data_IF_247697651907
#
_entry.id   IF_247697651907
#
_cell.length_a   1.000
_cell.length_b   1.000
_cell.length_c   1.000
_cell.angle_alpha   90.00
_cell.angle_beta   90.00
_cell.angle_gamma   90.00
#
_symmetry.space_group_name_H-M   'P 1'
#
loop_
_entity.id
_entity.type
_entity.pdbx_description
1 polymer ?
#
# COMPACT_ATOMS: atom_id res chain seq x y z
N UNK A 1 2.02 -7.83 -19.66
CA UNK A 1 0.49 -7.30 -19.07
C UNK A 1 -1.03 -7.95 -19.06
N UNK A 2 -1.39 -8.98 -18.15
CA UNK A 2 -2.76 -8.97 -18.24
C UNK A 2 -4.33 -8.49 -18.33
N UNK A 3 -4.11 -7.57 -18.42
CA UNK A 3 -5.08 -6.41 -18.68
C UNK A 3 -5.17 -6.43 -19.93
N UNK A 4 -6.89 -6.44 -19.79
CA UNK A 4 -7.68 -6.48 -21.21
C UNK A 4 -8.64 -5.09 -21.43
N UNK A 5 -9.75 -4.88 -20.69
CA UNK A 5 -10.33 -3.51 -20.77
C UNK A 5 -11.26 -3.18 -19.11
N UNK A 6 -11.32 -1.84 -18.96
CA UNK A 6 -12.32 -1.66 -17.97
C UNK A 6 -13.96 -2.08 -18.36
N UNK A 7 -14.83 -2.73 -17.72
CA UNK A 7 -16.06 -2.39 -17.88
C UNK A 7 -16.48 -1.77 -16.99
N UNK A 8 -17.02 -0.39 -17.24
CA UNK A 8 -17.12 0.44 -15.61
C UNK A 8 -15.87 1.02 -15.11
N UNK A 9 -16.13 0.21 -13.70
CA UNK A 9 -15.19 0.74 -13.04
C UNK A 9 -14.59 -0.98 -12.50
N UNK A 10 -14.69 -1.82 -13.11
CA UNK A 10 -14.09 -3.07 -12.87
C UNK A 10 -13.24 -3.22 -14.04
N UNK A 11 -12.11 -3.77 -13.68
CA UNK A 11 -10.82 -4.56 -14.52
C UNK A 11 -11.58 -5.64 -15.04
N UNK A 12 -11.26 -5.83 -16.44
CA UNK A 12 -11.53 -7.44 -16.78
C UNK A 12 -9.98 -7.99 -17.45
N UNK A 13 -10.01 -9.41 -16.77
CA UNK A 13 -8.21 -9.84 -17.19
C UNK A 13 -8.41 -10.57 -18.79
N UNK A 14 -7.57 -10.79 -19.25
CA UNK A 14 -7.33 -11.44 -20.52
C UNK A 14 -7.27 -13.06 -20.75
N UNK A 15 -6.97 -13.88 -18.77
CA UNK A 15 -8.09 -14.80 -18.80
C UNK A 15 -9.77 -15.28 -18.10
N UNK A 16 -10.16 -13.99 -18.59
CA UNK A 16 -11.41 -13.67 -18.31
C UNK A 16 -11.79 -13.58 -16.42
N UNK A 17 -10.72 -13.53 -15.36
CA UNK A 17 -10.91 -12.99 -14.40
C UNK A 17 -11.49 -11.52 -14.41
N UNK A 18 -12.01 -11.10 -12.78
CA UNK A 18 -12.65 -9.45 -12.49
C UNK A 18 -11.57 -9.10 -11.47
N UNK A 19 -11.27 -8.10 -11.69
CA UNK A 19 -11.06 -7.44 -10.65
C UNK A 19 -11.85 -5.89 -10.33
N UNK A 20 -11.29 -5.64 -8.65
CA UNK A 20 -11.59 -4.35 -8.21
C UNK A 20 -10.70 -3.62 -7.32
N UNK A 21 -10.26 -3.01 -7.20
CA UNK A 21 -9.33 -1.96 -6.48
C UNK A 21 -10.21 -0.88 -5.60
N UNK A 22 -9.53 -1.11 -4.36
CA UNK A 22 -9.62 0.45 -2.77
C UNK A 22 -8.42 1.08 -3.08
N UNK A 23 -8.94 2.32 -2.68
CA UNK A 23 -7.81 3.21 -2.23
C UNK A 23 -7.93 2.69 -0.18
N UNK A 24 -7.43 2.60 0.38
CA UNK A 24 -7.49 2.57 1.77
C UNK A 24 -6.86 4.00 2.43
N UNK A 25 -7.28 4.37 3.47
CA UNK A 25 -7.12 5.43 4.86
C UNK A 25 -5.31 5.01 5.50
N UNK A 26 -5.39 3.76 5.41
CA UNK A 26 -4.66 3.22 6.63
C UNK A 26 -4.73 3.37 8.09
N UNK A 27 -3.96 2.78 8.85
CA UNK A 27 -4.06 3.12 10.50
C UNK A 27 -2.64 3.43 10.99
N UNK A 28 -3.33 4.59 11.45
CA UNK A 28 -1.92 5.52 12.25
C UNK A 28 -1.67 4.78 13.41
N UNK A 29 -0.33 4.05 13.25
CA UNK A 29 0.06 3.78 14.64
C UNK A 29 1.31 4.64 15.75
N UNK A 30 1.44 5.86 14.88
CA UNK A 30 2.08 7.10 15.69
C UNK A 30 1.61 7.20 17.00
N UNK A 31 0.32 7.31 17.51
CA UNK A 31 -0.16 7.56 18.89
C UNK A 31 -0.90 6.37 19.11
N UNK A 32 -1.00 4.88 18.85
CA UNK A 32 -1.21 4.13 18.99
C UNK A 32 -1.04 3.49 20.37
N UNK A 33 -1.53 2.65 21.00
CA UNK A 33 -1.57 1.76 22.12
C UNK A 33 -0.92 0.74 21.18
N UNK A 34 0.02 -0.30 21.69
CA UNK A 34 0.27 -1.64 21.78
C UNK A 34 -0.98 -2.50 21.12
N UNK A 35 -1.96 -2.66 22.49
CA UNK A 35 -3.00 -3.15 22.39
C UNK A 35 -3.72 -2.41 21.34
N UNK A 36 -4.11 -1.26 20.60
CA UNK A 36 -5.00 -0.81 19.76
C UNK A 36 -4.07 -1.29 18.51
N UNK A 37 -2.90 -1.57 18.39
CA UNK A 37 -1.91 -2.04 17.16
C UNK A 37 -2.28 -3.57 16.72
N UNK A 38 -2.58 -4.27 18.25
CA UNK A 38 -2.59 -5.77 18.35
C UNK A 38 -4.07 -5.63 18.01
N UNK A 39 -5.01 -5.53 18.32
CA UNK A 39 -6.72 -5.17 17.96
C UNK A 39 -6.54 -4.91 16.13
N UNK A 40 -5.89 -3.82 15.82
CA UNK A 40 -6.05 -3.61 14.31
C UNK A 40 -5.58 -5.00 13.52
N UNK A 41 -4.29 -5.29 13.92
CA UNK A 41 -3.62 -6.55 13.33
C UNK A 41 -4.95 -7.71 13.11
N UNK A 42 -5.44 -8.12 14.57
CA UNK A 42 -6.14 -9.25 14.59
C UNK A 42 -7.74 -8.68 13.72
N UNK A 43 -8.01 -7.49 13.40
CA UNK A 43 -8.87 -7.45 12.79
C UNK A 43 -8.50 -7.90 11.02
N UNK A 44 -7.51 -7.31 10.61
CA UNK A 44 -6.66 -7.54 9.61
C UNK A 44 -6.84 -9.23 9.40
N UNK A 45 -6.30 -10.02 9.99
CA UNK A 45 -6.01 -11.88 10.51
C UNK A 45 -7.74 -11.57 9.97
N UNK A 46 -8.61 -11.61 10.96
CA UNK A 46 -9.84 -11.93 10.59
C UNK A 46 -10.78 -11.71 8.95
N UNK A 47 -9.77 -10.66 8.41
CA UNK A 47 -9.99 -9.99 7.22
C UNK A 47 -9.49 -11.08 6.14
N UNK A 48 -8.43 -11.58 6.35
CA UNK A 48 -7.65 -12.76 5.55
C UNK A 48 -8.49 -14.05 5.84
N UNK A 49 -8.60 -14.57 7.03
CA UNK A 49 -9.54 -15.69 7.50
C UNK A 49 -10.96 -15.49 7.06
N UNK A 50 -11.50 -14.29 6.41
CA UNK A 50 -12.65 -14.50 6.62
C UNK A 50 -12.79 -15.07 4.47
N UNK A 51 -11.54 -14.19 4.03
CA UNK A 51 -11.89 -14.63 2.51
C UNK A 51 -12.17 -16.31 1.93
N UNK A 52 -13.08 -15.52 1.07
CA UNK A 52 -13.32 -17.37 0.36
C UNK A 52 -12.32 -17.70 -0.68
N UNK A 53 -12.26 -18.54 -1.06
CA UNK A 53 -11.09 -19.79 -1.86
C UNK A 53 -11.19 -18.97 -3.07
N UNK A 54 -10.00 -19.44 -3.42
CA UNK A 54 -9.68 -18.22 -5.15
C UNK A 54 -10.07 -17.20 -5.19
N UNK A 55 -10.08 -16.03 -4.40
CA UNK A 55 -9.79 -14.92 -4.22
C UNK A 55 -8.46 -14.70 -4.34
N UNK A 56 -7.92 -13.65 -4.93
CA UNK A 56 -5.85 -13.28 -5.24
C UNK A 56 -6.70 -11.74 -4.17
N UNK A 57 -5.68 -11.47 -3.53
CA UNK A 57 -5.58 -10.11 -2.71
C UNK A 57 -4.23 -9.43 -3.28
N UNK A 58 -4.06 -8.69 -3.46
CA UNK A 58 -2.72 -7.32 -3.26
C UNK A 58 -2.86 -6.47 -2.87
N UNK A 59 -2.42 -6.26 -1.34
CA UNK A 59 -1.93 -4.50 -0.92
C UNK A 59 -0.82 -4.25 -1.87
N UNK A 60 -0.81 -3.08 -2.25
CA UNK A 60 -0.18 -2.50 -3.14
C UNK A 60 0.52 -1.02 -2.34
N UNK A 61 1.27 -0.86 -1.95
CA UNK A 61 1.80 0.75 -1.13
C UNK A 61 2.69 1.65 -2.00
N UNK A 62 2.54 2.57 -1.87
CA UNK A 62 3.31 3.56 -2.40
C UNK A 62 3.80 4.97 -1.59
N UNK A 63 5.18 4.71 -0.85
CA UNK A 63 5.88 6.28 -0.69
C UNK A 63 6.47 7.03 -1.78
N UNK A 64 5.08 8.00 -1.92
CA UNK A 64 5.64 9.17 -2.60
C UNK A 64 5.98 10.41 -2.35
N UNK A 65 6.60 11.59 -2.91
CA UNK A 65 6.32 12.99 -3.11
C UNK A 65 5.50 13.56 -3.31
N UNK A 66 3.96 13.11 -3.66
CA UNK A 66 3.40 13.94 -4.20
C UNK A 66 2.16 14.43 -3.20
N UNK A 67 2.61 15.71 -2.68
CA UNK A 67 2.17 16.72 -2.20
C UNK A 67 1.46 17.96 -2.87
N UNK A 68 1.38 17.55 -4.36
CA UNK A 68 1.09 18.94 -5.21
C UNK A 68 -0.13 19.52 -4.98
N UNK A 69 -1.54 18.49 -4.70
CA UNK A 69 -2.82 18.67 -4.59
C UNK A 69 -3.26 19.86 -3.24
N UNK A 70 -2.21 18.97 -2.03
CA UNK A 70 -2.44 19.27 -0.88
C UNK A 70 -2.07 21.04 -0.88
N UNK A 71 -0.69 21.03 -1.35
CA UNK A 71 -0.17 22.30 -1.51
C UNK A 71 -1.08 23.38 -1.99
N UNK A 72 -1.41 22.81 -3.21
CA UNK A 72 -1.84 24.11 -4.20
C UNK A 72 -3.63 24.34 -3.28
N UNK A 73 -4.47 23.39 -2.65
CA UNK A 73 -5.37 23.40 -2.08
C UNK A 73 -4.80 24.78 -1.12
N UNK A 74 -3.77 24.30 -0.15
CA UNK A 74 -3.50 25.54 0.54
C UNK A 74 -3.57 27.13 0.33
N UNK A 75 -2.36 26.69 -1.27
CA UNK A 75 -2.42 28.28 -1.61
C UNK A 75 -3.77 28.83 -2.21
N UNK A 76 -4.40 27.92 -2.47
CA UNK A 76 -6.52 28.28 -2.95
C UNK A 76 -6.90 28.60 -1.65
N UNK A 77 -7.07 28.12 -0.65
CA UNK A 77 -7.23 28.40 0.78
C UNK A 77 -7.09 29.74 1.52
N UNK A 78 -5.81 29.85 1.25
CA UNK A 78 -5.11 31.61 1.59
C UNK A 78 -5.43 32.79 0.55
N UNK A 79 -6.16 32.18 -0.42
CA UNK A 79 -5.97 33.03 -2.13
C UNK A 79 -6.77 34.72 -1.83
N UNK A 80 -7.50 35.03 -0.61
CA UNK A 80 -8.25 36.01 -1.00
C UNK A 80 -7.62 36.80 0.70
N UNK A 81 -6.47 36.37 1.17
CA UNK A 81 -5.63 37.06 2.16
C UNK A 81 -5.61 38.54 1.82
N UNK A 82 -5.48 39.24 2.79
CA UNK A 82 -5.15 40.72 2.90
C UNK A 82 -3.65 40.91 2.49
N UNK A 83 -3.28 42.15 1.24
CA UNK A 83 -2.16 42.84 0.90
C UNK A 83 -1.35 42.75 1.70
N UNK A 84 -1.86 43.05 2.75
CA UNK A 84 -0.45 43.24 4.32
C UNK A 84 0.13 41.24 4.66
N UNK A 85 -0.75 40.64 4.28
CA UNK A 85 -0.30 38.92 4.08
C UNK A 85 0.17 38.33 3.04
N UNK A 86 -0.09 38.90 2.27
CA UNK A 86 0.52 37.93 0.79
C UNK A 86 2.10 37.58 0.51
N UNK A 87 2.89 39.02 1.55
CA UNK A 87 4.47 38.44 1.17
C UNK A 87 4.79 36.95 2.36
N UNK A 88 3.89 36.86 3.31
CA UNK A 88 4.20 35.63 4.51
C UNK A 88 3.34 34.45 3.77
N UNK A 89 2.41 34.39 3.37
CA UNK A 89 1.57 33.35 2.40
C UNK A 89 2.37 32.81 1.18
N UNK A 90 3.28 33.88 0.37
CA UNK A 90 4.41 33.71 -0.57
C UNK A 90 5.65 33.03 -0.74
N UNK A 91 5.89 33.43 0.66
CA UNK A 91 7.16 33.08 1.18
C UNK A 91 6.99 31.17 1.77
N UNK A 92 5.78 30.65 2.23
CA UNK A 92 5.49 29.38 2.47
C UNK A 92 5.36 28.96 1.41
N UNK A 93 4.56 29.22 0.69
CA UNK A 93 4.00 28.10 -1.03
C UNK A 93 5.54 28.51 -1.16
N UNK A 94 6.21 28.80 -1.24
CA UNK A 94 7.68 28.72 -2.00
C UNK A 94 8.86 27.84 -1.09
N UNK A 95 8.28 28.28 0.13
CA UNK A 95 9.10 26.36 0.95
C UNK A 95 8.61 25.17 0.75
N UNK A 96 6.84 25.11 0.46
CA UNK A 96 6.70 23.93 0.04
C UNK A 96 6.56 23.55 -1.64
N UNK A 97 7.05 24.96 -2.30
CA UNK A 97 7.66 24.21 -3.90
C UNK A 97 9.03 23.77 -3.94
N UNK A 98 9.78 24.28 -3.20
CA UNK A 98 10.91 24.23 -2.51
C UNK A 98 10.90 22.82 -2.30
N UNK A 99 10.23 22.41 -1.38
CA UNK A 99 10.47 20.70 -0.96
C UNK A 99 9.99 19.92 -1.54
N UNK A 100 8.77 20.16 -2.56
CA UNK A 100 8.34 19.46 -3.75
C UNK A 100 8.98 19.20 -4.69
N UNK A 101 9.94 20.08 -5.27
CA UNK A 101 10.96 19.92 -6.02
C UNK A 101 12.06 19.23 -5.89
N UNK A 102 12.48 19.37 -4.84
CA UNK A 102 13.84 18.29 -3.92
C UNK A 102 13.02 17.04 -3.90
N UNK A 103 11.97 16.76 -4.11
CA UNK A 103 11.09 15.25 -3.64
C UNK A 103 11.21 14.94 -1.53
N UNK A 104 11.00 15.98 -0.92
CA UNK A 104 11.34 15.60 0.10
C UNK A 104 9.95 15.20 1.32
N UNK A 105 9.06 15.40 0.53
CA UNK A 105 7.60 14.66 1.07
C UNK A 105 7.71 13.00 0.97
N UNK A 106 7.07 12.65 1.57
CA UNK A 106 6.87 11.18 1.90
C UNK A 106 5.27 11.02 2.24
N UNK A 107 4.68 11.05 1.03
CA UNK A 107 3.12 10.46 1.07
C UNK A 107 2.80 9.23 0.69
N UNK A 108 2.28 8.62 1.88
CA UNK A 108 1.76 7.07 1.90
C UNK A 108 0.81 7.26 1.51
N UNK A 109 0.61 6.15 0.27
CA UNK A 109 -0.97 5.75 -1.13
C UNK A 109 -0.93 4.12 -0.45
N UNK A 110 -2.03 3.89 0.04
CA UNK A 110 -2.33 2.20 0.24
C UNK A 110 -3.45 1.90 -0.78
N UNK A 111 -3.28 1.02 -1.63
CA UNK A 111 -4.06 0.12 -2.19
C UNK A 111 -4.81 -1.09 -2.39
N UNK A 112 -5.36 -1.62 -2.32
CA UNK A 112 -6.22 -2.97 -2.13
C UNK A 112 -6.48 -3.81 -3.35
N UNK A 113 -6.20 -4.04 -3.82
CA UNK A 113 -6.82 -5.02 -5.07
C UNK A 113 -7.45 -6.32 -4.68
N UNK A 114 -8.44 -6.84 -5.59
CA UNK A 114 -9.36 -8.02 -5.29
C UNK A 114 -9.62 -8.62 -7.02
N UNK A 115 -8.94 -9.78 -7.39
CA UNK A 115 -8.90 -10.43 -8.56
C UNK A 115 -9.55 -11.79 -8.28
N UNK A 116 -10.59 -12.37 -8.42
CA UNK A 116 -11.54 -13.39 -8.84
C UNK A 116 -10.31 -14.51 -9.77
N UNK A 117 -11.03 -15.82 -9.05
CA UNK A 117 -10.42 -16.52 -10.36
C UNK A 117 -10.36 -16.72 -11.77
N UNK A 118 -9.85 -17.22 -12.33
CA UNK A 118 -9.94 -17.26 -14.24
C UNK A 118 -11.54 -17.83 -14.20
N UNK A 119 -11.98 -17.40 -15.59
CA UNK A 119 -13.11 -18.45 -15.96
C UNK A 119 -12.60 -19.56 -16.99
N UNK A 120 -13.50 -20.84 -16.06
CA UNK A 120 -12.78 -21.87 -16.61
C UNK A 120 -13.16 -21.75 -17.96
N UNK A 121 -11.95 -21.66 -19.18
CA UNK A 121 -12.70 -21.39 -20.69
C UNK A 121 -12.80 -23.36 -20.79
N UNK A 122 -13.70 -23.51 -21.74
CA UNK A 122 -13.71 -24.97 -22.00
C UNK A 122 -12.39 -25.22 -22.91
N UNK A 123 -11.45 -26.50 -22.42
CA UNK A 123 -10.48 -26.90 -23.14
C UNK A 123 -10.93 -27.41 -24.44
N UNK A 124 -10.23 -27.18 -25.53
CA UNK A 124 -10.05 -26.83 -26.70
C UNK A 124 -9.88 -28.14 -27.53
N UNK A 125 -10.46 -28.41 -28.44
CA UNK A 125 -10.71 -29.92 -29.11
C UNK A 125 -9.23 -29.42 -30.26
N UNK A 126 -8.24 -30.67 -30.43
CA UNK A 126 -6.97 -30.19 -30.92
C UNK A 126 -7.33 -29.48 -32.41
N UNK A 127 -8.45 -29.43 -33.36
CA UNK A 127 -8.43 -28.50 -34.66
C UNK A 127 -9.55 -27.30 -35.11
N UNK A 128 -9.55 -26.55 -33.59
CA UNK A 128 -10.39 -25.51 -33.26
C UNK A 128 -9.34 -24.31 -33.87
N UNK A 129 -9.69 -23.70 -34.98
CA UNK A 129 -8.92 -22.41 -35.53
C UNK A 129 -9.01 -21.16 -34.64
N UNK A 130 -7.52 -20.66 -34.66
CA UNK A 130 -7.55 -19.37 -33.50
C UNK A 130 -8.45 -18.43 -33.93
N UNK A 131 -9.61 -18.46 -33.56
CA UNK A 131 -10.75 -17.27 -33.35
C UNK A 131 -10.11 -16.81 -32.08
N UNK A 132 -9.76 -15.56 -32.37
CA UNK A 132 -9.05 -14.51 -31.62
C UNK A 132 -10.27 -14.23 -30.57
N UNK A 133 -9.61 -13.95 -29.14
CA UNK A 133 -11.22 -13.61 -28.01
C UNK A 133 -11.98 -13.05 -28.44
N UNK A 134 -13.09 -13.92 -28.78
CA UNK A 134 -14.25 -13.54 -28.84
C UNK A 134 -15.05 -13.61 -27.81
N UNK A 135 -15.57 -12.60 -26.98
CA UNK A 135 -16.17 -12.68 -25.89
C UNK A 135 -16.89 -14.27 -25.25
N UNK A 136 -16.33 -14.19 -23.70
CA UNK A 136 -17.30 -15.09 -22.91
C UNK A 136 -18.90 -15.44 -22.97
N UNK A 137 -19.31 -16.14 -23.32
CA UNK A 137 -20.69 -15.93 -23.24
C UNK A 137 -21.24 -14.82 -22.59
N UNK A 138 -22.17 -14.23 -23.04
CA UNK A 138 -22.45 -13.01 -21.92
C UNK A 138 -23.26 -13.15 -21.17
N UNK A 139 -24.15 -14.66 -20.89
CA UNK A 139 -24.76 -14.84 -19.96
C UNK A 139 -23.53 -15.07 -18.55
N UNK A 140 -22.57 -16.06 -18.96
CA UNK A 140 -21.97 -16.71 -18.24
C UNK A 140 -21.11 -15.40 -17.33
N UNK A 141 -20.34 -14.51 -18.51
CA UNK A 141 -19.54 -13.27 -17.64
C UNK A 141 -20.67 -12.56 -16.98
N UNK A 142 -22.17 -12.47 -17.34
CA UNK A 142 -22.85 -11.74 -16.21
C UNK A 142 -22.82 -12.32 -15.18
N UNK A 143 -23.11 -13.32 -15.16
CA UNK A 143 -23.44 -14.49 -13.92
C UNK A 143 -22.30 -14.24 -13.09
N UNK A 144 -21.18 -14.40 -13.99
CA UNK A 144 -19.70 -14.50 -13.09
C UNK A 144 -19.44 -12.60 -12.45
N UNK A 145 -19.45 -11.82 -12.94
CA UNK A 145 -19.50 -10.09 -12.46
C UNK A 145 -20.83 -10.25 -11.07
N UNK A 146 -22.11 -10.44 -11.43
CA UNK A 146 -22.89 -10.89 -10.40
C UNK A 146 -22.28 -11.37 -9.23
N UNK A 147 -21.82 -12.56 -9.42
CA UNK A 147 -21.10 -13.55 -8.16
C UNK A 147 -20.21 -12.71 -7.71
N UNK A 148 -19.18 -11.92 -8.63
CA UNK A 148 -17.99 -11.23 -7.79
C UNK A 148 -18.48 -9.99 -7.19
N UNK A 149 -19.48 -9.25 -7.75
CA UNK A 149 -19.92 -8.24 -7.00
C UNK A 149 -20.52 -8.25 -5.56
N UNK A 150 -21.18 -9.59 -5.45
CA UNK A 150 -21.38 -10.30 -3.61
C UNK A 150 -19.73 -10.23 -2.90
N UNK A 151 -19.03 -11.06 -3.34
CA UNK A 151 -17.82 -11.30 -2.95
C UNK A 151 -16.82 -9.72 -2.73
N UNK A 152 -16.93 -8.48 -3.98
CA UNK A 152 -16.32 -7.87 -3.21
C UNK A 152 -17.06 -6.76 -2.26
N UNK A 153 -18.65 -6.43 -2.33
CA UNK A 153 -19.44 -6.18 -1.16
C UNK A 153 -18.92 -6.84 0.05
N UNK A 154 -18.97 -8.09 0.29
CA UNK A 154 -18.12 -8.70 1.79
C UNK A 154 -16.59 -8.81 2.10
N UNK A 155 -16.14 -8.17 1.23
CA UNK A 155 -14.32 -7.83 0.97
C UNK A 155 -15.00 -6.38 2.14
N UNK A 156 -15.42 -5.48 0.70
CA UNK A 156 -15.63 -3.81 1.26
C UNK A 156 -15.93 -3.88 2.74
N UNK A 157 -16.98 -4.11 3.26
CA UNK A 157 -17.43 -4.63 4.91
C UNK A 157 -16.64 -5.06 5.70
N UNK A 158 -15.74 -5.77 5.52
CA UNK A 158 -14.86 -6.57 6.25
C UNK A 158 -13.58 -5.31 6.46
N UNK A 159 -13.11 -4.62 5.25
CA UNK A 159 -12.04 -3.65 5.25
C UNK A 159 -12.66 -2.49 5.90
N UNK A 160 -13.85 -1.88 6.00
CA UNK A 160 -14.52 -1.05 6.71
C UNK A 160 -15.00 -1.68 8.15
N UNK A 161 -15.01 -3.15 8.60
CA UNK A 161 -14.99 -3.37 10.30
C UNK A 161 -13.36 -3.09 10.94
N UNK A 162 -12.76 -3.54 9.81
CA UNK A 162 -11.26 -3.33 9.86
C UNK A 162 -10.59 -2.00 10.11
N UNK A 163 -11.14 -0.83 9.94
CA UNK A 163 -10.79 0.57 10.10
C UNK A 163 -9.75 0.72 9.31
N UNK A 164 -9.92 0.74 7.90
CA UNK A 164 -9.06 0.97 7.23
C UNK A 164 -10.02 2.28 5.62
N UNK A 165 -10.73 2.56 5.95
CA UNK A 165 -11.61 2.88 5.46
C UNK A 165 -11.76 3.09 3.99
N UNK A 166 -12.00 1.80 2.86
CA UNK A 166 -12.39 1.60 1.82
C UNK A 166 -12.81 2.51 0.98
N UNK A 167 -12.25 3.22 -0.03
CA UNK A 167 -13.06 3.66 -1.06
C UNK A 167 -12.65 3.35 -2.55
N UNK A 168 -13.43 2.91 -3.07
CA UNK A 168 -13.40 2.21 -4.52
C UNK A 168 -12.85 3.12 -5.58
N UNK A 169 -11.89 2.71 -6.11
CA UNK A 169 -11.14 3.07 -7.24
C UNK A 169 -12.05 3.48 -8.60
N UNK A 170 -11.96 4.56 -9.30
CA UNK A 170 -12.52 4.84 -10.45
C UNK A 170 -11.61 4.23 -11.72
N UNK A 171 -11.94 4.11 -12.99
CA UNK A 171 -11.35 3.63 -13.97
C UNK A 171 -10.36 4.62 -14.53
N UNK A 172 -10.46 5.82 -13.90
CA UNK A 172 -9.07 7.08 -14.14
C UNK A 172 -8.15 6.98 -13.32
N UNK A 173 -8.53 6.53 -11.86
CA UNK A 173 -7.12 6.87 -11.03
C UNK A 173 -7.12 5.67 -11.00
N UNK A 174 -7.49 4.24 -11.19
CA UNK A 174 -6.78 2.73 -11.64
C UNK A 174 -5.84 2.97 -12.63
N UNK A 175 -6.21 3.68 -13.77
CA UNK A 175 -5.32 3.94 -15.03
C UNK A 175 -4.14 4.35 -14.49
N UNK A 176 -4.77 5.55 -14.17
CA UNK A 176 -3.35 6.37 -13.49
C UNK A 176 -2.74 5.84 -12.70
N UNK A 177 -2.75 5.02 -11.59
CA UNK A 177 -2.04 4.06 -10.80
C UNK A 177 -0.63 3.07 -11.58
N UNK A 178 -1.90 2.31 -12.48
CA UNK A 178 -1.16 1.25 -12.98
C UNK A 178 -0.28 2.49 -14.51
N UNK A 179 -0.38 3.19 -14.80
CA UNK A 179 0.64 3.92 -15.67
C UNK A 179 1.52 4.71 -15.05
N UNK A 180 0.91 5.17 -14.23
CA UNK A 180 2.64 5.55 -13.17
C UNK A 180 3.81 4.54 -12.47
N UNK A 181 3.14 3.23 -12.45
CA UNK A 181 3.98 2.51 -12.01
C UNK A 181 5.14 1.88 -13.84
N UNK A 182 4.41 2.16 -14.73
CA UNK A 182 5.15 1.67 -16.28
C UNK A 182 5.92 2.75 -16.37
N UNK A 183 5.80 3.94 -16.37
CA UNK A 183 6.02 5.46 -16.64
C UNK A 183 6.46 6.24 -15.92
N UNK A 184 7.05 5.96 -14.85
CA UNK A 184 7.04 7.18 -13.41
C UNK A 184 7.48 7.96 -13.28
N UNK A 185 8.30 8.44 -14.29
CA UNK A 185 9.21 9.70 -14.20
C UNK A 185 8.44 10.45 -16.02
N UNK A 186 7.83 10.33 -16.51
CA UNK A 186 7.22 10.42 -17.48
C UNK A 186 5.65 10.96 -17.17
N UNK A 187 5.00 10.44 -16.30
CA UNK A 187 3.30 10.46 -15.09
C UNK A 187 3.95 11.85 -14.45
N UNK A 188 5.45 11.88 -13.93
CA UNK A 188 5.72 13.17 -13.20
C UNK A 188 5.98 14.07 -13.96
N UNK A 189 6.39 14.29 -14.93
CA UNK A 189 6.92 15.06 -15.69
C UNK A 189 5.43 15.74 -16.78
N UNK A 190 4.88 14.91 -17.34
CA UNK A 190 3.82 15.11 -18.35
C UNK A 190 2.58 14.56 -17.20
N UNK A 191 2.60 14.23 -17.07
CA UNK A 191 1.33 13.20 -16.58
C UNK A 191 0.96 11.96 -16.87
N UNK A 192 -0.43 11.77 -16.42
CA UNK A 192 -1.13 10.69 -17.19
C UNK A 192 -2.02 10.97 -18.19
N UNK A 193 -2.13 10.08 -19.35
CA UNK A 193 -2.93 10.40 -20.55
C UNK A 193 -4.21 10.39 -19.82
N UNK A 194 -5.21 10.76 -20.62
CA UNK A 194 -6.88 10.21 -20.57
C UNK A 194 -7.13 8.67 -21.23
N UNK A 195 -7.51 8.13 -20.69
CA UNK A 195 -7.79 6.70 -20.97
C UNK A 195 -8.69 6.34 -22.07
N UNK A 196 -8.41 5.89 -23.37
CA UNK A 196 -8.94 5.65 -24.26
C UNK A 196 -9.92 4.72 -24.53
N UNK A 197 -11.18 4.67 -24.49
CA UNK A 197 -12.21 3.32 -25.00
C UNK A 197 -12.17 2.71 -25.85
N UNK A 198 -11.93 1.52 -25.77
CA UNK A 198 -12.41 0.47 -26.64
C UNK A 198 -13.75 0.53 -27.84
N UNK A 199 -14.29 1.16 -27.46
CA UNK A 199 -15.25 1.51 -28.75
C UNK A 199 -14.89 2.37 -29.81
N UNK A 200 -13.53 2.78 -29.68
CA UNK A 200 -13.56 3.29 -31.10
C UNK A 200 -12.47 2.04 -31.84
N UNK A 201 -12.86 1.96 -33.33
CA UNK A 201 -12.13 0.93 -33.84
C UNK A 201 -10.63 0.91 -34.09
N UNK A 202 -10.17 2.21 -33.63
CA UNK A 202 -8.25 2.72 -33.67
C UNK A 202 -7.87 2.90 -32.45
N UNK A 203 -8.37 2.97 -31.14
CA UNK A 203 -8.09 2.70 -29.96
C UNK A 203 -7.20 1.43 -29.19
N UNK A 204 -5.99 2.16 -29.23
CA UNK A 204 -5.05 1.54 -28.87
C UNK A 204 -5.63 0.42 -27.68
N UNK A 205 -5.24 -0.81 -27.10
CA UNK A 205 -5.09 -1.86 -26.56
C UNK A 205 -4.96 -0.99 -25.02
N UNK A 206 -5.26 -1.56 -23.90
CA UNK A 206 -5.18 -1.20 -22.67
C UNK A 206 -3.61 -0.93 -22.14
N UNK A 207 -3.18 -2.59 -22.48
CA UNK A 207 -2.16 -2.33 -22.15
C UNK A 207 -0.71 -1.48 -23.26
N UNK A 208 -1.42 -1.01 -24.31
CA UNK A 208 -0.78 -0.33 -25.47
C UNK A 208 -0.92 0.84 -24.85
N UNK A 209 -1.48 1.52 -24.13
CA UNK A 209 -1.87 2.87 -23.35
C UNK A 209 -1.08 2.87 -21.89
N UNK A 210 -1.04 1.22 -21.47
CA UNK A 210 0.01 1.71 -19.97
C UNK A 210 1.36 1.40 -20.30
N UNK A 211 2.00 1.15 -21.68
CA UNK A 211 3.03 1.00 -21.60
C UNK A 211 3.82 2.18 -22.66
N UNK A 212 4.14 3.16 -22.25
CA UNK A 212 4.17 4.47 -23.36
C UNK A 212 5.47 4.74 -22.86
N UNK A 213 6.65 3.96 -22.30
CA UNK A 213 8.40 4.36 -21.41
C UNK A 213 8.46 3.00 -22.41
N UNK A 214 10.16 3.15 -22.95
CA UNK A 214 10.66 1.80 -22.86
C UNK A 214 11.17 1.14 -22.03
N UNK A 215 11.33 0.22 -21.92
CA UNK A 215 12.08 -1.17 -20.89
C UNK A 215 13.20 -1.64 -21.46
N UNK A 216 14.49 -1.24 -21.04
CA UNK A 216 15.91 -1.87 -21.44
C UNK A 216 15.70 -2.79 -19.38
N UNK A 217 16.24 -4.37 -19.73
CA UNK A 217 16.40 -5.29 -19.10
C UNK A 217 18.04 -5.55 -18.86
N UNK A 218 18.01 -5.16 -17.62
CA UNK A 218 19.59 -6.17 -17.68
C UNK A 218 19.73 -7.05 -16.34
N UNK A 219 20.59 -7.55 -15.94
CA UNK A 219 21.27 -8.47 -15.07
C UNK A 219 20.46 -7.97 -13.90
N UNK A 220 21.00 -6.63 -13.24
CA UNK A 220 20.95 -5.82 -11.92
C UNK A 220 20.02 -4.84 -12.13
N UNK A 221 19.09 -4.37 -13.24
CA UNK A 221 18.16 -3.11 -13.06
C UNK A 221 17.60 -3.30 -14.30
N UNK A 222 15.76 -2.78 -14.10
CA UNK A 222 15.07 -2.08 -15.03
C UNK A 222 15.42 -0.81 -15.87
N UNK A 223 15.64 -0.39 -16.89
CA UNK A 223 15.74 0.99 -17.19
C UNK A 223 14.79 1.21 -17.75
N UNK A 224 13.88 2.21 -16.68
CA UNK A 224 12.75 2.77 -17.50
C UNK A 224 12.79 4.13 -17.72
N UNK A 225 12.53 4.82 -18.70
CA UNK A 225 13.18 6.25 -19.10
C UNK A 225 14.63 6.25 -18.21
N UNK A 226 14.91 7.00 -17.73
CA UNK A 226 15.69 7.79 -17.22
C UNK A 226 15.92 6.99 -15.97
N UNK A 227 14.93 6.25 -15.28
CA UNK A 227 15.95 5.81 -13.88
C UNK A 227 16.00 3.84 -14.16
N UNK A 228 16.70 3.55 -13.49
CA UNK A 228 17.05 2.37 -12.36
C UNK A 228 16.32 1.60 -11.79
N UNK A 229 15.99 1.00 -11.74
CA UNK A 229 14.69 -0.03 -10.99
C UNK A 229 15.06 -1.49 -10.68
N UNK A 230 14.80 -1.74 -9.41
CA UNK A 230 15.09 -2.52 -8.98
C UNK A 230 14.07 -3.55 -8.16
N UNK A 231 14.12 -4.79 -7.83
CA UNK A 231 13.17 -5.92 -7.00
C UNK A 231 14.06 -6.57 -5.75
N UNK A 232 13.43 -5.67 -4.80
CA UNK A 232 13.84 -6.56 -3.35
C UNK A 232 13.06 -7.60 -2.80
N UNK A 233 12.89 -9.04 -2.93
CA UNK A 233 11.83 -9.78 -2.80
C UNK A 233 11.66 -10.77 -1.18
N UNK A 234 11.01 -10.63 -0.68
CA UNK A 234 11.50 -11.55 0.77
C UNK A 234 11.85 -12.86 0.50
N UNK A 235 12.83 -13.68 0.61
CA UNK A 235 13.46 -14.71 -0.02
C UNK A 235 13.36 -15.81 1.05
N UNK A 236 13.67 -15.31 2.36
CA UNK A 236 13.23 -15.70 3.77
C UNK A 236 12.07 -15.12 4.41
N UNK A 237 11.16 -15.66 5.10
CA UNK A 237 9.94 -15.36 5.81
C UNK A 237 10.88 -15.28 7.38
N UNK A 238 10.58 -14.20 8.30
CA UNK A 238 11.06 -14.05 9.90
C UNK A 238 11.11 -15.12 10.50
N UNK A 239 12.11 -14.91 11.49
CA UNK A 239 12.60 -16.45 12.14
C UNK A 239 11.93 -15.99 13.26
N UNK A 240 11.16 -17.22 13.70
CA UNK A 240 11.05 -17.58 15.73
C UNK A 240 9.20 -16.73 15.02
N UNK A 241 8.81 -15.63 15.83
CA UNK A 241 7.64 -15.24 16.02
C UNK A 241 7.16 -14.02 15.48
N UNK A 242 6.56 -13.49 14.41
CA UNK A 242 5.96 -12.41 13.70
C UNK A 242 5.04 -11.49 14.82
N UNK A 243 5.16 -10.51 14.58
CA UNK A 243 4.22 -9.51 15.68
C UNK A 243 3.48 -8.28 14.92
N UNK A 244 2.62 -7.95 15.61
CA UNK A 244 1.75 -6.77 15.14
C UNK A 244 2.75 -5.44 14.71
N UNK A 245 2.24 -4.54 13.50
CA UNK A 245 3.23 -3.67 13.23
C UNK A 245 4.74 -4.04 12.85
N UNK A 246 5.28 -5.62 12.19
CA UNK A 246 6.56 -5.59 11.92
C UNK A 246 6.98 -5.27 10.74
N UNK A 247 6.39 -4.83 9.80
CA UNK A 247 5.87 -4.85 8.48
C UNK A 247 6.73 -2.81 8.33
N UNK A 248 6.74 -2.32 9.47
CA UNK A 248 7.37 -0.53 9.95
C UNK A 248 8.31 -0.75 9.28
N UNK A 249 9.21 -1.45 9.85
CA UNK A 249 10.20 -1.73 9.74
C UNK A 249 10.83 -1.32 7.92
N UNK A 250 10.16 -1.59 7.10
CA UNK A 250 10.41 -1.81 5.57
C UNK A 250 9.62 -0.18 5.57
N UNK A 251 8.72 0.21 6.18
CA UNK A 251 7.61 1.19 5.75
C UNK A 251 8.77 2.78 5.99
N UNK A 252 9.56 2.60 6.85
CA UNK A 252 10.14 3.76 7.41
C UNK A 252 11.77 4.22 6.43
N UNK A 253 11.93 3.63 5.23
CA UNK A 253 12.90 3.92 4.57
C UNK A 253 13.12 5.25 4.05
N UNK A 254 14.06 5.86 3.90
CA UNK A 254 14.54 7.78 3.99
C UNK A 254 14.36 7.95 2.22
N UNK A 255 14.08 6.86 1.73
CA UNK A 255 13.71 7.43 0.26
C UNK A 255 12.34 7.09 -0.26
N UNK A 256 11.73 7.19 -1.71
CA UNK A 256 10.29 6.91 -2.44
C UNK A 256 10.68 5.16 -2.63
N UNK A 257 9.69 4.41 -2.26
CA UNK A 257 9.64 3.28 -3.21
C UNK A 257 8.17 2.52 -2.95
N UNK A 258 8.07 1.36 -3.95
CA UNK A 258 6.55 0.95 -3.83
C UNK A 258 6.58 -0.09 -3.16
N UNK A 259 5.51 -1.00 -2.66
CA UNK A 259 5.65 -2.45 -2.10
C UNK A 259 4.53 -2.98 -2.04
N UNK A 260 4.47 -4.30 -2.82
CA UNK A 260 3.71 -5.13 -3.42
C UNK A 260 3.51 -6.41 -2.47
N UNK A 261 2.32 -7.11 -1.65
CA UNK A 261 2.23 -8.26 -0.83
C UNK A 261 1.26 -8.89 -1.90
N UNK A 262 1.15 -9.71 -2.84
CA UNK A 262 0.11 -10.88 -3.34
C UNK A 262 -0.17 -11.59 -2.21
N UNK A 263 -1.28 -11.70 -2.20
CA UNK A 263 -1.87 -12.62 -1.22
C UNK A 263 -3.22 -13.75 -1.74
N UNK A 264 -2.84 -15.20 -2.02
CA UNK A 264 -3.83 -16.06 -2.54
C UNK A 264 -4.30 -16.90 -1.29
N UNK A 265 -5.15 -17.18 -1.36
CA UNK A 265 -6.48 -18.15 -0.99
C UNK A 265 -6.12 -19.53 -1.38
N UNK A 266 -5.74 -20.36 -0.27
CA UNK A 266 -5.33 -21.78 -0.73
C UNK A 266 -6.38 -22.76 -0.14
N UNK A 267 -6.82 -23.88 -1.04
CA UNK A 267 -7.89 -24.80 -0.87
C UNK A 267 -7.36 -25.41 0.74
N UNK A 268 -8.31 -24.73 1.42
CA UNK A 268 -7.43 -25.84 3.06
C UNK A 268 -8.07 -27.16 3.01
N UNK A 269 -8.84 -27.80 2.63
CA UNK A 269 -8.72 -29.02 3.09
C UNK A 269 -7.09 -29.90 2.06
N UNK A 270 -6.89 -29.37 0.84
CA UNK A 270 -5.79 -29.71 0.85
C UNK A 270 -4.80 -29.47 0.85
N UNK A 271 -4.37 -28.26 2.03
CA UNK A 271 -3.14 -28.01 2.41
C UNK A 271 -3.26 -28.78 3.87
N UNK A 272 -4.57 -29.02 4.42
CA UNK A 272 -4.47 -30.15 5.76
C UNK A 272 -4.24 -31.56 5.21
N UNK A 273 -4.66 -32.02 4.29
CA UNK A 273 -3.82 -33.47 3.61
C UNK A 273 -2.71 -33.02 3.28
N UNK A 274 -2.17 -32.39 2.92
CA UNK A 274 -0.12 -32.04 2.97
C UNK A 274 0.05 -31.92 4.56
N UNK A 275 -0.10 -31.25 5.49
CA UNK A 275 -0.21 -30.87 6.85
C UNK A 275 -0.03 -32.62 7.54
N UNK A 276 -1.37 -33.39 7.71
CA UNK A 276 -0.83 -34.68 7.64
C UNK A 276 -0.23 -35.49 7.15
N UNK A 277 0.22 -35.79 6.27
CA UNK A 277 1.48 -36.48 5.43
C UNK A 277 2.54 -35.73 5.83
N UNK A 278 2.71 -34.67 5.64
CA UNK A 278 4.13 -34.00 6.70
C UNK A 278 4.28 -34.47 8.03
N UNK A 279 2.99 -34.55 8.89
CA UNK A 279 3.06 -35.29 10.19
C UNK A 279 3.53 -36.16 10.29
N UNK A 280 2.81 -37.08 9.49
CA UNK A 280 3.17 -38.34 9.15
C UNK A 280 4.40 -38.90 9.13
N UNK A 281 5.60 -38.46 8.13
CA UNK A 281 6.84 -38.26 8.22
C UNK A 281 7.51 -38.17 8.99
N UNK A 282 7.54 -36.91 9.70
CA UNK A 282 8.03 -36.26 10.80
C UNK A 282 8.05 -37.33 11.86
N UNK A 283 6.91 -38.09 12.24
CA UNK A 283 6.52 -38.72 13.28
C UNK A 283 7.32 -39.93 13.35
N UNK A 284 7.32 -40.79 11.93
CA UNK A 284 8.25 -41.60 11.66
C UNK A 284 9.99 -41.53 12.09
N UNK A 285 10.31 -40.19 11.42
CA UNK A 285 11.40 -40.04 11.82
C UNK A 285 11.88 -39.92 13.38
N UNK A 286 11.25 -38.59 13.99
CA UNK A 286 11.28 -39.10 15.36
C UNK A 286 11.64 -40.36 16.22
N UNK A 287 10.39 -41.41 15.47
CA UNK A 287 10.05 -42.19 16.05
C UNK A 287 10.88 -43.54 15.89
N UNK A 288 11.90 -43.49 14.61
CA UNK A 288 12.66 -44.77 14.15
C UNK A 288 14.24 -44.67 14.42
N UNK A 289 15.04 -42.77 15.01
CA UNK A 289 16.02 -42.93 15.33
C UNK A 289 16.64 -43.48 16.52
N UNK A 290 16.64 -44.64 16.93
CA UNK A 290 16.48 -46.04 18.43
C UNK A 290 18.29 -45.04 18.70
N UNK A 291 18.76 -44.08 18.98
CA UNK A 291 19.87 -44.07 19.74
C UNK A 291 20.36 -42.28 19.72
N UNK A 292 19.39 -41.27 18.94
CA UNK A 292 19.27 -40.03 18.99
C UNK A 292 17.95 -39.59 18.20
N UNK A 293 17.03 -39.37 19.71
CA UNK A 293 15.52 -38.58 19.45
C UNK A 293 16.68 -37.13 19.37
N UNK A 294 16.16 -36.32 18.35
CA UNK A 294 17.09 -35.33 17.91
C UNK A 294 16.01 -34.20 18.31
N UNK A 295 16.05 -33.48 19.57
CA UNK A 295 15.88 -32.49 19.98
C UNK A 295 14.40 -31.86 18.70
N UNK A 296 15.70 -31.36 18.00
CA UNK A 296 14.88 -30.79 16.35
C UNK A 296 13.63 -31.13 16.24
N UNK A 297 13.63 -32.85 15.68
CA UNK A 297 12.71 -33.43 14.83
C UNK A 297 11.21 -33.07 16.40
N UNK A 298 11.63 -33.28 17.44
CA UNK A 298 10.63 -33.88 18.42
C UNK A 298 9.94 -32.30 18.10
N UNK A 299 10.53 -31.04 18.21
CA UNK A 299 10.18 -29.53 17.83
C UNK A 299 9.08 -29.50 16.77
N UNK A 300 9.99 -29.85 15.47
CA UNK A 300 9.65 -29.92 14.14
C UNK A 300 7.82 -30.31 14.37
N UNK A 301 7.91 -31.90 14.69
CA UNK A 301 6.44 -32.82 15.02
C UNK A 301 5.81 -31.90 16.01
N UNK A 302 6.17 -31.17 17.26
CA UNK A 302 5.30 -30.53 18.01
C UNK A 302 4.84 -28.89 17.02
N UNK A 303 5.19 -28.39 16.32
CA UNK A 303 5.22 -27.30 15.56
C UNK A 303 4.14 -27.42 14.38
N UNK A 304 4.19 -28.72 13.84
CA UNK A 304 2.85 -29.44 12.72
C UNK A 304 1.98 -29.82 13.52
N UNK A 305 1.73 -30.01 14.76
CA UNK A 305 0.71 -30.77 15.05
C UNK A 305 -0.10 -29.43 15.85
N UNK A 306 0.37 -28.60 16.16
CA UNK A 306 -0.07 -26.84 16.81
C UNK A 306 -0.37 -26.41 15.33
N UNK A 307 0.18 -26.33 14.67
CA UNK A 307 -0.31 -25.51 13.03
C UNK A 307 -1.37 -26.16 12.48
N UNK A 308 -1.20 -28.03 12.49
CA UNK A 308 -2.52 -28.70 12.21
C UNK A 308 -3.84 -28.65 13.25
N UNK A 309 -3.49 -28.37 14.47
CA UNK A 309 -4.84 -28.25 15.40
C UNK A 309 -5.70 -26.96 15.13
N UNK A 310 -4.67 -25.66 14.79
CA UNK A 310 -5.13 -24.53 14.93
C UNK A 310 -5.80 -24.13 13.36
N UNK A 311 -5.62 -24.63 12.28
CA UNK A 311 -6.13 -25.07 11.05
C UNK A 311 -7.26 -25.49 10.60
N UNK A 312 -7.32 -26.83 11.88
CA UNK A 312 -8.35 -27.50 11.82
C UNK A 312 -9.50 -27.06 12.55
N UNK A 313 -9.21 -26.54 13.84
CA UNK A 313 -10.33 -25.39 14.32
C UNK A 313 -10.84 -24.27 13.43
N UNK A 314 -10.32 -23.79 12.71
CA UNK A 314 -10.29 -22.69 12.07
C UNK A 314 -9.48 -21.38 12.30
N UNK A 315 -9.07 -21.74 13.89
CA UNK A 315 -8.52 -20.03 14.34
C UNK A 315 -7.83 -19.55 13.26
N UNK A 316 -7.01 -20.33 12.88
CA UNK A 316 -5.88 -19.68 11.27
C UNK A 316 -6.21 -20.40 10.17
N UNK A 317 -6.01 -19.72 9.27
CA UNK A 317 -5.78 -20.36 7.60
C UNK A 317 -4.45 -19.97 6.53
N UNK A 318 -3.94 -20.99 6.03
CA UNK A 318 -3.33 -21.13 5.14
C UNK A 318 -3.50 -20.03 4.06
N UNK A 319 -2.54 -19.14 3.81
CA UNK A 319 -2.39 -18.57 2.78
C UNK A 319 -1.10 -18.51 1.79
N UNK A 320 -1.34 -17.92 0.79
CA UNK A 320 -0.02 -18.44 0.10
C UNK A 320 0.60 -16.58 -0.41
N UNK A 321 1.54 -16.35 0.35
CA UNK A 321 1.63 -14.51 0.07
C UNK A 321 3.58 -14.78 -0.57
N UNK A 322 3.41 -13.21 -1.07
CA UNK A 322 4.76 -12.88 -1.31
C UNK A 322 4.69 -11.31 -0.60
N UNK A 323 6.34 -10.60 -1.10
CA UNK A 323 5.90 -9.39 -0.60
C UNK A 323 7.38 -9.06 -0.99
N UNK A 324 7.43 -7.92 -2.04
CA UNK A 324 8.36 -7.24 -2.97
C UNK A 324 8.37 -5.52 -2.86
N UNK A 325 9.59 -5.10 -2.91
CA UNK A 325 9.68 -3.93 -2.55
C UNK A 325 10.99 -3.33 -4.14
N UNK A 326 10.13 -2.77 -4.77
CA UNK A 326 10.49 -1.88 -5.89
C UNK A 326 10.86 -0.87 -5.89
N UNK A 327 11.82 -0.17 -6.12
CA UNK A 327 12.48 0.93 -5.70
C UNK A 327 13.32 1.53 -7.38
N UNK A 328 14.00 2.89 -7.55
CA UNK A 328 14.71 3.27 -8.25
C UNK A 328 15.66 4.67 -7.81
N UNK A 329 16.42 4.64 -8.80
CA UNK A 329 17.17 5.65 -8.87
C UNK A 329 17.75 6.10 -9.71
N UNK A 330 18.32 7.61 -9.87
CA UNK A 330 19.34 8.15 -11.17
C UNK A 330 20.56 7.56 -11.38
N UNK A 331 21.22 7.33 -10.83
CA UNK A 331 22.29 5.89 -10.71
C UNK A 331 22.54 4.72 -10.41
N UNK A 332 23.90 4.45 -10.66
CA UNK A 332 23.51 3.15 -10.19
C UNK A 332 24.16 2.87 -8.72
N UNK A 333 25.36 3.69 -8.35
CA UNK A 333 25.79 3.97 -6.68
C UNK A 333 25.10 4.30 -5.85
N UNK A 334 23.63 5.29 -5.92
CA UNK A 334 22.41 5.48 -5.14
C UNK A 334 21.43 4.13 -5.33
N UNK A 335 21.66 3.60 -6.83
CA UNK A 335 20.24 2.23 -6.57
C UNK A 335 21.31 1.30 -5.53
N UNK A 336 22.33 0.74 -5.61
CA UNK A 336 23.13 -0.05 -4.53
C UNK A 336 23.01 0.86 -3.25
N UNK A 337 23.01 1.83 -3.00
CA UNK A 337 22.75 2.66 -1.48
C UNK A 337 21.54 2.25 -0.63
N UNK A 338 20.14 2.24 -1.70
CA UNK A 338 19.34 1.75 -1.37
C UNK A 338 18.75 0.35 -1.20
N UNK A 339 19.95 -0.08 -2.30
CA UNK A 339 19.45 -1.86 -2.01
C UNK A 339 20.13 -2.21 -0.75
N UNK A 340 21.17 -1.71 -0.41
CA UNK A 340 21.83 -2.16 1.30
C UNK A 340 20.81 -1.35 2.50
N UNK A 341 20.58 -0.55 2.36
CA UNK A 341 18.99 0.20 3.00
C UNK A 341 17.97 -1.25 3.49
N UNK A 342 17.25 -1.32 2.32
CA UNK A 342 16.42 -2.49 1.96
C UNK A 342 16.61 -3.63 2.67
N UNK A 343 17.92 -4.34 2.40
CA UNK A 343 18.51 -5.49 3.10
C UNK A 343 18.96 -5.22 4.46
N UNK A 344 19.02 -4.00 4.39
CA UNK A 344 19.06 -3.97 6.22
C UNK A 344 17.91 -3.96 7.19
N UNK A 345 16.52 -2.99 6.12
CA UNK A 345 15.34 -3.13 7.07
C UNK A 345 14.51 -4.49 6.88
N UNK A 346 14.80 -5.55 6.06
CA UNK A 346 14.62 -6.76 5.68
C UNK A 346 14.90 -7.36 7.52
N UNK A 347 16.14 -7.50 7.39
CA UNK A 347 16.63 -7.92 8.53
C UNK A 347 16.54 -7.38 10.08
N UNK A 348 16.20 -6.31 10.14
CA UNK A 348 15.06 -5.48 11.15
C UNK A 348 13.53 -5.97 10.79
N UNK A 349 13.39 -6.64 10.19
CA UNK A 349 11.85 -7.12 10.56
C UNK A 349 12.06 -8.76 10.68
N UNK A 350 12.47 -9.03 11.49
CA UNK A 350 12.67 -10.21 12.67
C UNK A 350 13.69 -11.26 11.46
N UNK A 351 14.50 -10.86 11.46
CA UNK A 351 15.57 -11.41 10.67
C UNK A 351 15.39 -12.06 9.10
N UNK A 352 14.23 -11.69 8.45
CA UNK A 352 13.83 -11.56 6.95
C UNK A 352 15.04 -11.85 5.82
N UNK A 353 15.45 -12.75 5.22
CA UNK A 353 16.36 -12.05 4.25
C UNK A 353 15.21 -11.56 3.11
N UNK A 354 15.76 -10.36 2.92
CA UNK A 354 15.88 -9.39 1.50
C UNK A 354 16.62 -10.41 0.21
N UNK A 355 16.07 -10.65 -0.86
CA UNK A 355 16.61 -11.60 -1.73
C UNK A 355 16.69 -10.22 -3.39
N UNK A 356 17.69 -9.82 -3.73
CA UNK A 356 17.92 -8.90 -4.81
C UNK A 356 17.44 -9.73 -6.32
N UNK A 357 16.66 -9.33 -6.79
CA UNK A 357 16.20 -9.82 -7.96
C UNK A 357 17.06 -9.77 -8.82
N UNK A 358 17.79 -11.07 -9.97
CA UNK A 358 18.37 -10.45 -10.89
C UNK A 358 17.91 -11.30 -12.24
N UNK A 359 18.18 -12.34 -12.84
CA UNK A 359 17.33 -13.06 -13.80
C UNK A 359 15.35 -13.11 -13.45
N UNK A 360 15.48 -13.14 -12.36
CA UNK A 360 14.22 -13.28 -12.14
C UNK A 360 13.41 -11.46 -12.06
N UNK A 361 13.95 -10.71 -12.40
CA UNK A 361 14.11 -9.02 -11.90
C UNK A 361 12.54 -8.74 -12.75
N UNK A 362 12.84 -9.09 -14.02
CA UNK A 362 11.42 -8.60 -14.97
C UNK A 362 10.00 -9.32 -14.65
N UNK A 363 10.35 -10.94 -14.25
CA UNK A 363 9.20 -11.17 -13.60
C UNK A 363 8.67 -10.62 -12.28
N UNK A 364 9.32 -10.71 -11.88
CA UNK A 364 9.44 -9.57 -9.70
C UNK A 364 8.51 -8.73 -9.83
N UNK A 365 8.91 -7.83 -10.86
CA UNK A 365 8.50 -6.13 -11.18
C UNK A 365 7.09 -6.43 -11.81
N UNK A 366 6.81 -6.82 -12.82
CA UNK A 366 5.38 -6.98 -13.58
C UNK A 366 4.88 -8.08 -12.50
N UNK A 367 5.07 -8.94 -12.30
CA UNK A 367 3.85 -9.29 -11.60
C UNK A 367 3.58 -8.90 -9.84
N UNK A 368 4.31 -7.52 -9.45
CA UNK A 368 3.84 -6.95 -8.15
C UNK A 368 3.35 -5.78 -9.04
N UNK A 369 3.20 -5.73 -10.08
CA UNK A 369 2.78 -4.26 -10.92
C UNK A 369 0.99 -4.59 -9.97
N UNK A 370 0.54 -3.05 -10.30
CA UNK A 370 -0.89 -2.95 -9.32
C UNK A 370 -1.91 -3.51 -9.97
N UNK A 371 -2.70 -4.21 -9.16
CA UNK A 371 -4.18 -4.94 -10.05
C UNK A 371 -4.01 -6.11 -10.13
N UNK A 372 -2.20 -6.94 -10.46
CA UNK A 372 -1.61 -8.07 -11.05
C UNK A 372 -2.28 -9.14 -10.51
N UNK A 373 -2.12 -8.79 -8.81
CA UNK A 373 -2.50 -10.11 -8.02
C UNK A 373 -1.78 -11.29 -8.31
N UNK A 374 -0.66 -11.60 -9.21
CA UNK A 374 -0.10 -12.69 -9.34
C UNK A 374 0.84 -13.00 -8.36
N UNK A 375 1.70 -11.93 -8.03
CA UNK A 375 2.73 -12.42 -7.29
C UNK A 375 4.35 -13.01 -7.57
N UNK A 376 5.31 -12.73 -7.33
CA UNK A 376 6.47 -13.13 -7.47
C UNK A 376 7.47 -14.28 -6.07
N UNK A 377 7.71 -15.40 -6.19
CA UNK A 377 8.42 -16.55 -4.84
C UNK A 377 7.44 -16.24 -3.11
N UNK A 378 5.90 -16.65 -4.14
CA UNK A 378 5.09 -16.73 -2.98
C UNK A 378 5.64 -17.56 -1.70
N UNK A 379 4.97 -17.64 -0.31
CA UNK A 379 5.50 -18.46 0.87
C UNK A 379 4.20 -18.78 1.41
N UNK A 380 4.17 -20.11 2.09
CA UNK A 380 3.05 -20.20 2.76
C UNK A 380 3.19 -20.25 3.99
N UNK A 381 2.30 -19.56 4.32
CA UNK A 381 2.01 -19.04 6.00
C UNK A 381 0.88 -18.42 6.49
N UNK A 382 0.82 -18.60 8.08
CA UNK A 382 -0.42 -18.31 8.66
C UNK A 382 -1.37 -16.96 8.15
N UNK A 383 -2.38 -16.95 8.40
CA UNK A 383 -3.45 -15.65 8.05
C UNK A 383 -2.62 -14.30 9.03
N UNK A 384 -2.40 -14.66 10.18
CA UNK A 384 -1.91 -13.86 11.44
C UNK A 384 -0.34 -13.39 11.08
N UNK A 385 0.54 -14.44 10.54
CA UNK A 385 1.99 -13.79 9.66
C UNK A 385 1.73 -13.15 8.75
N UNK A 386 0.77 -13.25 7.57
CA UNK A 386 0.67 -12.29 6.48
C UNK A 386 -0.07 -11.30 7.16
N UNK A 387 -0.91 -10.90 8.08
CA UNK A 387 -1.69 -9.96 8.46
C UNK A 387 -0.65 -9.00 9.29
N UNK A 388 0.21 -9.28 9.70
CA UNK A 388 1.54 -8.85 10.94
C UNK A 388 2.68 -7.97 9.38
N UNK A 389 2.82 -8.65 7.99
CA UNK A 389 3.62 -8.12 7.06
C UNK A 389 2.72 -6.92 6.14
N UNK A 390 1.36 -6.93 6.35
CA UNK A 390 0.76 -6.38 5.55
C UNK A 390 0.61 -4.58 5.69
N UNK A 391 1.10 -4.03 4.44
CA UNK A 391 1.52 -2.79 4.48
C UNK A 391 0.10 -1.68 4.56
N UNK A 392 -0.77 -1.96 5.87
CA UNK A 392 -1.63 -0.96 5.99
C UNK A 392 -1.38 -0.14 7.26
N UNK A 393 -0.25 0.81 7.51
CA UNK A 393 0.45 1.93 8.21
C UNK A 393 0.26 2.93 7.82
N UNK A 394 -0.35 4.42 7.83
CA UNK A 394 -0.18 5.11 7.50
C UNK A 394 -0.10 6.68 8.71
N UNK A 395 0.66 7.14 8.60
CA UNK A 395 0.33 8.57 9.77
C UNK A 395 -0.69 9.18 9.30
N UNK A 396 -2.18 9.94 10.57
CA UNK A 396 -2.73 10.72 9.76
C UNK A 396 -2.34 11.74 9.20
N UNK A 397 -2.89 12.40 8.00
CA UNK A 397 -2.59 13.44 7.11
C UNK A 397 -3.23 14.76 8.00
N UNK A 398 -4.19 14.72 8.62
CA UNK A 398 -4.94 15.84 9.18
C UNK A 398 -5.73 16.38 8.49
N UNK A 399 -6.75 17.21 8.51
CA UNK A 399 -7.94 17.41 8.49
C UNK A 399 -7.96 17.88 6.58
N UNK A 400 -9.54 17.67 6.08
CA UNK A 400 -9.38 17.92 4.66
C UNK A 400 -8.79 18.77 3.82
N UNK A 401 -8.99 19.89 5.18
CA UNK A 401 -8.89 21.02 4.63
C UNK A 401 -7.25 22.16 5.23
N UNK A 402 -6.46 22.24 3.94
CA UNK A 402 -5.32 22.39 4.78
C UNK A 402 -4.99 23.87 4.65
N UNK A 403 -5.93 24.45 6.28
CA UNK A 403 -5.93 25.84 6.63
C UNK A 403 -4.40 25.95 7.00
N UNK A 404 -4.06 25.50 8.42
CA UNK A 404 -2.68 25.95 8.59
C UNK A 404 -2.08 24.14 7.84
N UNK A 405 -0.78 24.45 6.94
CA UNK A 405 0.06 23.45 6.56
C UNK A 405 0.83 23.19 7.00
N UNK A 406 1.33 21.88 7.77
CA UNK A 406 2.37 21.78 7.99
C UNK A 406 3.46 20.54 7.51
N UNK A 407 4.63 19.54 7.91
CA UNK A 407 4.96 18.07 8.03
C UNK A 407 5.33 17.92 9.36
N UNK A 408 4.61 16.56 9.34
CA UNK A 408 4.36 15.78 10.45
C UNK A 408 6.39 15.05 10.36
N UNK A 409 6.20 14.11 11.29
CA UNK A 409 7.62 13.15 11.58
C UNK A 409 8.14 12.81 10.12
N UNK A 410 7.34 11.97 9.43
CA UNK A 410 7.78 10.96 8.29
C UNK A 410 7.77 12.30 7.34
N UNK A 411 7.72 13.35 7.07
CA UNK A 411 8.42 14.17 6.46
C UNK A 411 7.09 14.64 5.91
N UNK A 412 5.56 13.73 5.97
CA UNK A 412 4.43 14.08 5.04
C UNK A 412 3.58 15.65 5.15
N UNK A 413 3.17 15.90 4.45
CA UNK A 413 2.56 17.19 4.61
C UNK A 413 1.05 16.54 5.48
N UNK A 414 0.97 17.82 6.32
CA UNK A 414 0.13 17.97 7.80
C UNK A 414 -0.76 19.23 7.58
N UNK A 415 -1.92 18.68 7.73
CA UNK A 415 -2.95 19.79 7.73
C UNK A 415 -3.94 19.94 8.90
N UNK A 416 -3.75 21.23 9.44
CA UNK A 416 -4.89 21.37 10.57
C UNK A 416 -6.08 22.56 10.41
N UNK A 417 -7.18 22.29 10.38
CA UNK A 417 -8.12 23.14 10.17
C UNK A 417 -8.91 23.23 11.42
N UNK A 418 -9.05 24.66 12.52
CA UNK A 418 -9.59 24.56 13.36
C UNK A 418 -10.85 24.27 13.72
N UNK A 419 -11.55 24.94 12.79
CA UNK A 419 -12.95 24.90 12.25
C UNK A 419 -13.59 24.19 11.26
N UNK A 420 -12.71 22.75 10.91
CA UNK A 420 -13.08 21.33 10.84
C UNK A 420 -14.45 21.55 10.50
N UNK A 421 -15.46 20.99 9.98
CA UNK A 421 -16.57 20.86 10.41
C UNK A 421 -16.93 19.42 10.96
N UNK A 422 -16.12 18.25 10.69
CA UNK A 422 -16.01 16.84 11.20
C UNK A 422 -15.29 17.02 13.09
N UNK A 423 -15.02 18.32 12.88
CA UNK A 423 -14.51 18.44 14.69
C UNK A 423 -15.81 18.31 15.64
N UNK A 424 -16.07 17.94 16.65
CA UNK A 424 -17.29 18.24 17.39
C UNK A 424 -17.29 18.98 18.75
N UNK A 425 -16.03 20.02 18.70
CA UNK A 425 -15.87 21.61 19.06
C UNK A 425 -14.77 21.94 18.27
N UNK A 426 -14.48 23.27 18.54
CA UNK A 426 -13.16 24.07 17.92
C UNK A 426 -12.47 24.65 18.76
N UNK A 427 -12.02 23.75 20.16
CA UNK A 427 -11.49 24.24 21.17
C UNK A 427 -10.32 23.43 20.91
N UNK A 428 -8.53 24.15 21.41
CA UNK A 428 -7.54 23.08 21.59
C UNK A 428 -6.41 23.28 22.60
N UNK A 429 -6.14 22.54 22.81
CA UNK A 429 -5.12 22.78 23.98
C UNK A 429 -3.69 22.49 23.45
N UNK A 430 -2.46 23.29 23.61
CA UNK A 430 -1.62 23.16 23.69
C UNK A 430 -0.55 23.08 25.07
N UNK A 431 -0.12 22.49 24.95
CA UNK A 431 1.47 22.01 25.99
C UNK A 431 2.76 22.12 26.01
N UNK A 432 3.92 22.87 26.57
CA UNK A 432 4.70 22.63 25.62
C UNK A 432 5.76 23.44 27.01
N UNK A 433 6.92 23.11 27.43
CA UNK A 433 7.37 23.65 28.74
C UNK A 433 8.49 24.94 27.77
N UNK A 434 9.11 25.43 28.61
CA UNK A 434 9.91 26.71 28.07
C UNK A 434 11.02 26.20 27.16
N UNK A 435 11.46 26.95 25.79
CA UNK A 435 12.10 27.05 25.36
C UNK A 435 11.49 25.65 24.02
N UNK A 436 10.46 25.09 24.31
CA UNK A 436 9.96 24.11 23.27
C UNK A 436 9.11 23.95 21.89
N UNK A 437 9.44 25.69 21.87
CA UNK A 437 8.67 26.42 20.68
C UNK A 437 7.69 26.48 20.61
N UNK A 438 6.83 26.08 21.72
CA UNK A 438 5.22 26.65 22.08
C UNK A 438 4.87 28.43 21.43
N UNK A 439 5.44 28.99 22.05
CA UNK A 439 5.18 30.36 21.48
C UNK A 439 5.34 30.40 19.90
N UNK A 440 6.50 29.80 19.31
CA UNK A 440 6.39 29.79 17.43
C UNK A 440 6.00 29.23 17.04
N UNK A 441 5.42 27.67 17.40
CA UNK A 441 4.08 27.40 16.93
C UNK A 441 3.05 27.63 16.70
N UNK A 442 2.75 28.24 17.85
CA UNK A 442 1.19 28.96 18.34
C UNK A 442 1.22 30.18 17.09
N UNK A 443 2.36 31.03 17.14
CA UNK A 443 2.69 32.62 16.57
C UNK A 443 2.20 31.65 14.75
N UNK A 444 2.79 30.90 14.23
CA UNK A 444 2.69 30.05 13.23
C UNK A 444 1.42 29.80 12.38
N UNK A 445 0.69 28.86 13.48
CA UNK A 445 -0.11 28.56 13.45
C UNK A 445 -1.35 29.57 13.14
N UNK A 446 -1.20 30.62 14.12
CA UNK A 446 -2.32 31.86 13.54
C UNK A 446 -2.07 32.81 12.72
N UNK A 447 -0.72 32.73 12.46
CA UNK A 447 -0.25 33.10 10.69
C UNK A 447 -0.83 32.68 10.29
N UNK A 448 -0.99 31.63 9.67
CA UNK A 448 -1.33 30.79 8.40
C UNK A 448 -3.03 30.81 8.50
N UNK A 449 -3.67 30.36 9.85
CA UNK A 449 -5.29 31.39 9.92
C UNK A 449 -5.59 32.45 9.58
N UNK A 450 -4.62 33.22 9.84
CA UNK A 450 -5.24 34.98 9.91
C UNK A 450 -5.37 35.35 8.28
N UNK A 451 -4.86 34.43 7.65
CA UNK A 451 -4.85 34.46 5.70
C UNK A 451 -5.75 33.98 5.08
N UNK A 452 -6.91 33.22 6.29
CA UNK A 452 -8.12 32.85 5.80
C UNK A 452 -9.54 33.91 5.54
N UNK A 453 -10.13 33.30 5.13
CA UNK A 453 -11.81 33.34 5.28
C UNK A 453 -12.45 32.09 5.79
N UNK A 454 -13.06 32.55 6.65
CA UNK A 454 -14.49 31.55 7.32
C UNK A 454 -15.46 31.92 7.37
N UNK A 455 -16.98 31.20 6.31
CA UNK A 455 -17.80 31.88 6.23
C UNK A 455 -18.08 33.11 5.56
N UNK A 456 -16.95 33.86 4.86
CA UNK A 456 -17.16 35.11 4.11
C UNK A 456 -16.31 36.06 5.56
N UNK A 457 -15.71 35.63 6.48
CA UNK A 457 -14.87 36.71 7.53
C UNK A 457 -13.83 36.46 7.46
N UNK A 458 -13.01 37.30 7.62
CA UNK A 458 -11.16 37.55 8.23
C UNK A 458 -11.67 36.73 9.64
N UNK A 459 -10.83 35.72 10.29
CA UNK A 459 -10.95 35.22 11.64
C UNK A 459 -10.08 36.55 12.45
N UNK A 460 -10.57 36.62 13.53
CA UNK A 460 -10.08 37.84 14.78
C UNK A 460 -9.14 36.88 15.83
N UNK A 461 -8.14 37.29 15.99
CA UNK A 461 -7.33 36.65 16.86
C UNK A 461 -6.84 37.79 18.17
N UNK A 462 -7.19 37.10 19.30
CA UNK A 462 -7.09 37.68 20.67
C UNK A 462 -6.19 36.90 21.26
N UNK A 463 -4.58 37.76 21.27
CA UNK A 463 -3.67 37.77 21.93
C UNK A 463 -4.06 38.06 23.79
N UNK A 464 -3.78 36.82 24.57
CA UNK A 464 -3.37 37.12 25.88
C UNK A 464 -2.22 36.45 26.48
N UNK A 465 -1.37 36.93 27.18
CA UNK A 465 -0.08 36.51 27.39
C UNK A 465 -0.27 37.57 29.24
N UNK A 466 -0.09 36.32 29.88
CA UNK A 466 -0.08 36.50 31.40
C UNK A 466 1.75 36.67 31.66
N UNK A 467 2.45 36.01 30.50
CA UNK A 467 4.30 36.04 30.80
C UNK A 467 4.68 36.51 30.36
N UNK A 468 4.78 38.41 31.06
CA UNK A 468 6.45 38.95 30.80
C UNK A 468 6.58 39.34 32.05
N UNK A 469 7.27 39.09 32.72
CA UNK A 469 7.99 40.07 33.76
C UNK A 469 8.96 41.01 33.41
N UNK A 470 8.58 42.11 32.93
CA UNK A 470 9.74 43.58 32.42
C UNK A 470 10.68 43.51 33.51
N UNK A 471 10.91 42.81 34.97
CA UNK A 471 11.94 42.92 35.64
C UNK A 471 13.19 41.99 35.31
N UNK A 472 13.63 41.78 34.24
CA UNK A 472 15.00 41.02 33.91
C UNK A 472 14.88 41.48 32.20
N UNK A 473 15.32 42.81 31.56
CA UNK A 473 15.90 42.86 30.65
C UNK A 473 17.04 43.85 31.11
#
# INVERSE_FOLDING_TARGET
>A
MPFFRFDDHLMVYLDGSLGVGFRLGGFDSSCASPDSINAFCQKIENFLSGLNEGLQVQVFYRLTNNAYDVVEQHRAVSGDSSLAYQPIRNARIAFFEKKLEAGRFFVPEIYLFVRSQPLQLKRRKFFEKKETFEGFPPEQFRAHQERFAILVSQVESALRSAGVAPNRLLKADWFGLCFSYFNLERSEVIGSPVLREPTDALAPSLPGQLALTDISVSEKHLKIGGLFFRVVTMGLLPEGQTVASMIESLMRLPFHFWMSQNIQTLEQRKEIEKLELMRRIANSMASGSQNVSDIESESKLSNLEDLLREVMTGSERLVSSDLNMIFWAESHEELEQKTEEILRAFRATGQAEGLVETFGLEDAFFKAAPSVCEGWRHKRMKTSNCAHLMPLYAAWMGNKRPVVLLTNREGAPFAIDPFAPELPNWNGLIFGGSGSGKSYSISQMMLQFCGQKYAGKPPKIVWIDNGCNPAKS
#
